data_IF_311106116861
#
_entry.id   IF_311106116861
#
_cell.length_a   1.000
_cell.length_b   1.000
_cell.length_c   1.000
_cell.angle_alpha   90.00
_cell.angle_beta   90.00
_cell.angle_gamma   90.00
#
_symmetry.space_group_name_H-M   'P 1'
#
loop_
_entity.id
_entity.type
_entity.pdbx_description
1 polymer ?
#
# COMPACT_ATOMS: atom_id res chain seq x y z
N UNK A 1 16.00 5.53 -1.54
CA UNK A 1 14.61 5.16 -1.72
C UNK A 1 13.91 7.02 -2.59
N UNK A 2 13.25 6.90 -3.71
CA UNK A 2 12.72 7.92 -4.29
C UNK A 2 12.01 8.78 -3.74
N UNK A 3 12.26 10.11 -3.29
CA UNK A 3 11.69 11.32 -3.29
C UNK A 3 9.90 11.32 -3.73
N UNK A 4 9.17 11.76 -2.97
CA UNK A 4 7.87 12.19 -3.44
C UNK A 4 7.53 13.32 -4.49
N UNK A 5 8.51 14.22 -3.89
CA UNK A 5 8.50 15.04 -5.39
C UNK A 5 9.43 15.21 -6.05
N UNK A 6 10.26 13.90 -6.35
CA UNK A 6 10.62 13.62 -7.77
C UNK A 6 9.93 12.87 -8.39
N UNK A 7 8.94 11.91 -7.42
CA UNK A 7 8.04 11.42 -8.13
C UNK A 7 6.61 11.96 -9.48
N UNK A 8 6.26 13.03 -8.25
CA UNK A 8 6.14 14.41 -8.82
C UNK A 8 6.57 15.13 -9.88
N UNK A 9 7.51 15.13 -10.02
CA UNK A 9 7.52 15.67 -11.42
C UNK A 9 7.96 14.57 -12.96
N UNK A 10 8.77 13.48 -12.07
CA UNK A 10 8.53 12.03 -12.99
C UNK A 10 6.83 12.11 -13.77
N UNK A 11 6.11 12.14 -13.23
CA UNK A 11 4.68 11.95 -13.21
C UNK A 11 4.50 12.95 -14.08
N UNK A 12 4.84 13.75 -13.77
CA UNK A 12 4.07 15.45 -14.71
C UNK A 12 4.47 15.37 -16.00
N UNK A 13 5.87 14.96 -16.50
CA UNK A 13 6.81 14.96 -17.54
C UNK A 13 6.92 13.40 -18.64
N UNK A 14 6.60 12.16 -17.63
CA UNK A 14 6.63 10.87 -18.28
C UNK A 14 5.05 10.54 -18.61
N UNK A 15 3.48 11.30 -17.78
CA UNK A 15 2.55 10.95 -18.48
C UNK A 15 2.22 11.09 -19.60
N UNK A 16 1.96 10.21 -20.04
CA UNK A 16 1.30 10.39 -21.71
C UNK A 16 0.10 11.01 -21.30
N UNK A 17 -0.49 12.08 -22.40
CA UNK A 17 -1.79 12.41 -22.05
C UNK A 17 -2.92 11.20 -21.75
N UNK A 18 -3.67 11.69 -21.19
CA UNK A 18 -4.78 10.67 -20.74
C UNK A 18 -5.58 10.77 -22.11
N UNK A 19 -5.48 9.54 -22.69
CA UNK A 19 -6.94 8.94 -23.75
C UNK A 19 -8.57 9.49 -23.02
N UNK A 20 -8.35 9.54 -21.94
CA UNK A 20 -9.76 9.81 -20.90
C UNK A 20 -9.67 10.47 -19.96
N UNK A 21 -10.32 11.88 -19.60
CA UNK A 21 -9.84 12.73 -18.67
C UNK A 21 -9.92 12.33 -17.26
N UNK A 22 -10.46 11.60 -17.12
CA UNK A 22 -11.13 10.92 -15.49
C UNK A 22 -9.87 9.55 -15.40
N UNK A 23 -9.05 9.61 -16.32
CA UNK A 23 -7.68 8.57 -16.02
C UNK A 23 -6.78 8.81 -15.17
N UNK A 24 -6.33 8.80 -13.87
CA UNK A 24 -5.60 9.17 -13.15
C UNK A 24 -4.47 9.06 -13.68
N UNK A 25 -3.42 10.14 -13.59
CA UNK A 25 -2.39 10.02 -14.13
C UNK A 25 -1.18 8.78 -13.30
N UNK A 26 -0.19 8.03 -14.13
CA UNK A 26 0.48 6.85 -13.62
C UNK A 26 1.77 6.63 -13.95
N UNK A 27 2.20 6.28 -13.50
CA UNK A 27 4.50 5.63 -13.29
C UNK A 27 4.31 4.60 -12.99
N UNK A 28 5.21 4.06 -14.06
CA UNK A 28 5.78 2.38 -13.51
C UNK A 28 7.22 2.45 -12.68
N UNK A 29 7.42 1.92 -11.54
CA UNK A 29 8.64 1.49 -11.53
C UNK A 29 9.27 0.65 -11.42
N UNK A 30 10.37 0.34 -12.37
CA UNK A 30 10.77 -0.45 -12.63
C UNK A 30 12.12 -0.71 -11.52
N UNK A 31 12.10 -1.66 -10.14
CA UNK A 31 13.20 -1.51 -9.47
C UNK A 31 14.03 -2.89 -9.58
N UNK A 32 15.22 -2.86 -9.52
CA UNK A 32 16.15 -4.24 -10.01
C UNK A 32 17.12 -4.32 -8.76
N UNK A 33 16.57 -5.87 -8.37
CA UNK A 33 17.51 -5.92 -6.97
C UNK A 33 18.50 -6.80 -7.69
N UNK A 34 19.40 -7.12 -6.42
CA UNK A 34 20.70 -7.74 -7.03
C UNK A 34 20.98 -8.99 -7.68
N UNK A 35 20.29 -9.72 -6.79
CA UNK A 35 19.75 -10.86 -7.55
C UNK A 35 18.85 -11.15 -9.18
N UNK A 36 18.64 -10.57 -9.89
CA UNK A 36 18.20 -9.63 -11.03
C UNK A 36 16.87 -9.56 -11.15
N UNK A 37 15.96 -9.91 -10.18
CA UNK A 37 14.92 -9.84 -9.50
C UNK A 37 14.25 -8.11 -10.09
N UNK A 38 13.32 -8.42 -10.68
CA UNK A 38 12.54 -6.67 -10.94
C UNK A 38 10.90 -6.57 -10.47
N UNK A 39 10.72 -6.15 -9.19
CA UNK A 39 9.81 -5.34 -8.96
C UNK A 39 9.12 -3.93 -9.73
N UNK A 40 7.86 -4.17 -10.57
CA UNK A 40 7.09 -3.46 -10.70
C UNK A 40 6.20 -2.74 -9.69
N UNK A 41 6.10 -1.27 -9.38
CA UNK A 41 5.22 -0.60 -8.89
C UNK A 41 4.76 0.11 -9.47
N UNK A 42 3.49 0.41 -9.49
CA UNK A 42 2.38 1.46 -10.01
C UNK A 42 2.28 2.67 -9.19
N UNK A 43 2.60 3.80 -9.77
CA UNK A 43 2.21 4.93 -9.06
C UNK A 43 1.36 5.62 -9.56
N UNK A 44 0.24 6.13 -8.68
CA UNK A 44 -0.55 6.68 -9.25
C UNK A 44 -1.19 8.06 -8.75
N UNK A 45 -1.41 9.15 -9.47
CA UNK A 45 -1.64 10.47 -8.84
C UNK A 45 -2.64 10.36 -7.81
N UNK A 46 -2.99 9.86 -6.97
CA UNK A 46 -4.31 9.25 -6.21
C UNK A 46 -4.55 8.57 -5.44
N UNK A 47 -5.20 9.28 -3.88
CA UNK A 47 -5.42 7.88 -2.71
C UNK A 47 -6.06 6.62 -3.91
N UNK A 48 -5.38 5.95 -4.06
CA UNK A 48 -6.15 4.76 -4.20
C UNK A 48 -6.83 4.03 -2.79
N UNK A 49 -7.88 3.78 -2.26
CA UNK A 49 -8.15 2.89 -1.35
C UNK A 49 -7.89 2.22 -1.45
N UNK A 50 -7.30 1.37 -0.57
CA UNK A 50 -6.14 0.07 -0.75
C UNK A 50 -8.37 -0.88 -0.39
N UNK A 51 -7.87 -2.06 -0.86
CA UNK A 51 -9.23 -2.80 -0.46
C UNK A 51 -8.88 -2.96 0.67
N UNK A 52 -10.11 -3.08 1.84
CA UNK A 52 -9.81 -3.37 3.72
C UNK A 52 -9.19 -4.72 2.93
N UNK A 53 -8.10 -4.74 4.44
CA UNK A 53 -7.56 -6.21 4.83
C UNK A 53 -8.64 -7.00 4.98
N UNK A 54 -8.56 -8.54 4.39
CA UNK A 54 -9.61 -9.28 5.02
C UNK A 54 -9.24 -9.51 6.47
N UNK A 55 -10.61 -9.44 7.83
CA UNK A 55 -10.54 -9.46 8.74
C UNK A 55 -9.22 -10.48 9.24
N UNK A 56 -8.54 -10.35 9.81
CA UNK A 56 -7.91 -11.44 10.32
C UNK A 56 -8.45 -11.73 11.69
N UNK A 57 -9.04 -12.99 11.62
CA UNK A 57 -10.04 -13.71 12.69
C UNK A 57 -9.14 -13.47 14.32
N UNK A 58 -9.95 -12.57 14.78
CA UNK A 58 -9.78 -12.08 16.31
C UNK A 58 -9.52 -13.69 17.30
N UNK A 59 -8.23 -14.14 17.11
CA UNK A 59 -8.06 -15.69 18.18
C UNK A 59 -7.49 -15.13 19.35
N UNK A 60 -7.74 -13.88 19.75
CA UNK A 60 -6.69 -13.54 21.38
C UNK A 60 -7.36 -13.57 22.11
N UNK A 61 -8.97 -13.08 21.97
CA UNK A 61 -10.29 -12.84 22.78
C UNK A 61 -10.32 -13.61 23.53
N UNK A 62 -10.05 -14.83 23.40
CA UNK A 62 -10.41 -15.57 24.11
C UNK A 62 -9.45 -16.14 26.03
N UNK A 63 -8.57 -15.65 26.40
CA UNK A 63 -7.11 -15.96 27.20
C UNK A 63 -7.70 -14.74 28.24
N UNK A 64 -8.52 -13.53 27.91
CA UNK A 64 -8.47 -12.37 28.97
C UNK A 64 -9.53 -12.95 30.17
N UNK A 65 -10.62 -13.78 29.83
CA UNK A 65 -11.59 -14.22 30.60
C UNK A 65 -11.33 -15.03 31.84
N UNK A 66 -10.10 -15.82 31.70
CA UNK A 66 -10.10 -16.87 32.80
C UNK A 66 -9.41 -16.04 33.88
N UNK A 67 -8.83 -14.96 33.44
CA UNK A 67 -8.03 -14.87 34.83
C UNK A 67 -8.14 -13.90 35.89
N UNK A 68 -9.59 -13.65 35.65
CA UNK A 68 -10.78 -12.80 36.46
C UNK A 68 -11.73 -13.62 37.98
N UNK A 69 -11.10 -14.90 37.44
CA UNK A 69 -12.06 -16.03 38.25
C UNK A 69 -11.23 -15.86 39.76
N UNK A 70 -10.16 -15.68 40.61
CA UNK A 70 -9.14 -16.19 41.13
C UNK A 70 -9.19 -15.10 42.14
N UNK A 71 -9.78 -13.39 42.35
CA UNK A 71 -9.38 -12.84 42.89
C UNK A 71 -10.79 -12.03 43.74
N UNK A 72 -11.82 -13.51 44.41
CA UNK A 72 -12.72 -13.07 45.17
C UNK A 72 -12.85 -14.09 45.59
N UNK A 73 -11.74 -14.00 47.04
CA UNK A 73 -11.90 -15.03 48.31
C UNK A 73 -11.62 -13.89 49.35
#
# INVERSE_FOLDING_TARGET
>A
IVSSSRLREIMKEASLPPDDPDTPLSVTLAIVESDSTVVYYKVTDGFVIPDPPDDTEDVDNKQWRKKRKKLFK
#
